data_IF_704099038700
#
_entry.id   IF_704099038700
#
_cell.length_a   1.000
_cell.length_b   1.000
_cell.length_c   1.000
_cell.angle_alpha   90.00
_cell.angle_beta   90.00
_cell.angle_gamma   90.00
#
_symmetry.space_group_name_H-M   'P 1'
#
loop_
_entity.id
_entity.type
_entity.pdbx_description
1 polymer ?
#
# COMPACT_ATOMS: atom_id res chain seq x y z
N UNK A 1 10.62 12.15 7.03
CA UNK A 1 10.75 10.78 8.10
C UNK A 1 9.94 9.77 6.92
N UNK A 2 8.78 9.71 6.49
CA UNK A 2 8.30 8.67 5.84
C UNK A 2 9.12 8.32 4.78
N UNK A 3 9.98 9.45 3.50
CA UNK A 3 10.83 8.89 2.77
C UNK A 3 11.70 7.65 3.15
N UNK A 4 12.43 8.29 4.56
CA UNK A 4 13.48 7.55 5.38
C UNK A 4 13.36 6.10 5.92
N UNK A 5 11.86 6.00 6.30
CA UNK A 5 11.39 4.90 6.38
C UNK A 5 10.93 3.71 5.03
N UNK A 6 10.76 4.45 4.27
CA UNK A 6 10.27 4.10 3.17
C UNK A 6 11.57 3.10 2.36
N UNK A 7 12.71 3.81 2.37
CA UNK A 7 14.06 3.38 2.00
C UNK A 7 14.55 2.10 3.26
N UNK A 8 14.28 2.09 4.37
CA UNK A 8 14.72 1.08 5.43
C UNK A 8 13.44 0.18 5.34
N UNK A 9 12.51 0.27 4.84
CA UNK A 9 11.43 -1.17 4.43
C UNK A 9 11.87 -1.71 2.76
N UNK A 10 12.53 -1.03 2.10
CA UNK A 10 12.92 -1.41 0.76
C UNK A 10 14.05 -2.50 1.29
N UNK A 11 15.20 -2.06 2.15
CA UNK A 11 16.08 -2.79 2.85
C UNK A 11 15.91 -3.69 3.51
N UNK A 12 14.88 -3.41 4.21
CA UNK A 12 14.48 -4.77 4.96
C UNK A 12 14.01 -5.79 3.92
N UNK A 13 12.75 -5.51 3.29
CA UNK A 13 12.43 -6.62 2.50
C UNK A 13 13.24 -7.07 1.74
N UNK A 14 14.27 -6.42 0.55
CA UNK A 14 15.65 -7.23 0.32
C UNK A 14 16.40 -7.95 0.69
N UNK A 15 16.64 -7.61 2.25
CA UNK A 15 17.62 -8.24 3.28
C UNK A 15 17.28 -9.50 3.81
N UNK A 16 15.61 -9.14 4.20
CA UNK A 16 15.16 -10.67 4.08
C UNK A 16 14.78 -11.84 2.73
N UNK A 17 14.54 -11.35 1.85
CA UNK A 17 14.40 -11.91 0.42
C UNK A 17 15.51 -12.49 0.10
N UNK A 18 16.75 -11.89 0.35
CA UNK A 18 18.56 -12.58 0.08
C UNK A 18 18.78 -13.35 1.66
N UNK A 19 18.48 -13.00 2.54
CA UNK A 19 18.35 -14.37 3.76
C UNK A 19 17.85 -15.04 3.43
N UNK A 20 16.73 -15.42 2.94
CA UNK A 20 15.94 -16.76 2.95
C UNK A 20 16.17 -17.26 1.16
N UNK A 21 17.35 -16.87 0.56
CA UNK A 21 17.95 -17.41 -0.29
C UNK A 21 16.42 -17.48 -1.59
N UNK A 22 15.56 -16.83 -1.47
CA UNK A 22 14.23 -16.35 -2.51
C UNK A 22 14.95 -16.08 -3.63
N UNK A 23 14.10 -17.01 -4.75
CA UNK A 23 14.67 -16.64 -6.27
C UNK A 23 13.86 -15.40 -6.91
N UNK A 24 14.27 -13.86 -7.15
CA UNK A 24 13.62 -13.16 -7.26
C UNK A 24 12.87 -13.49 -8.51
N UNK A 25 11.69 -13.71 -8.65
CA UNK A 25 11.14 -13.47 -10.36
C UNK A 25 10.62 -12.21 -10.68
N UNK A 26 9.93 -12.43 -11.81
CA UNK A 26 9.64 -10.92 -12.71
C UNK A 26 8.26 -10.94 -12.01
N UNK A 27 7.38 -11.14 -11.16
CA UNK A 27 6.22 -11.11 -10.83
C UNK A 27 6.51 -10.75 -8.98
N UNK A 28 7.76 -11.38 -8.85
CA UNK A 28 8.26 -11.03 -7.18
C UNK A 28 8.70 -9.42 -7.35
N UNK A 29 9.70 -9.24 -8.61
CA UNK A 29 9.87 -7.40 -8.31
C UNK A 29 8.14 -6.75 -8.94
N UNK A 30 7.27 -7.30 -8.99
CA UNK A 30 5.89 -6.51 -9.00
C UNK A 30 5.44 -6.29 -8.04
N UNK A 31 5.81 -7.48 -7.01
CA UNK A 31 5.67 -7.53 -5.82
C UNK A 31 6.11 -6.26 -5.00
N UNK A 32 7.52 -5.94 -4.97
CA UNK A 32 8.43 -5.36 -4.54
C UNK A 32 7.75 -4.06 -4.91
N UNK A 33 7.87 -3.83 -5.71
CA UNK A 33 7.01 -2.39 -6.20
C UNK A 33 5.32 -1.95 -5.60
N UNK A 34 4.88 -3.15 -5.79
CA UNK A 34 3.29 -2.96 -4.88
C UNK A 34 3.87 -2.98 -3.86
N UNK A 35 4.50 -3.36 -3.02
CA UNK A 35 4.93 -3.32 -1.42
C UNK A 35 5.14 -1.77 -0.72
N UNK A 36 6.09 -1.13 -1.90
CA UNK A 36 6.40 0.23 -1.49
C UNK A 36 5.36 1.00 -1.40
N UNK A 37 4.34 0.90 -2.40
CA UNK A 37 3.39 2.13 -2.56
C UNK A 37 2.37 1.97 -1.17
N UNK A 38 2.46 0.76 -0.62
CA UNK A 38 1.66 -0.09 0.61
C UNK A 38 2.19 0.64 1.72
N UNK A 39 3.36 0.49 1.84
CA UNK A 39 4.36 1.28 3.11
C UNK A 39 4.26 2.68 2.88
N UNK A 40 4.03 3.34 2.22
CA UNK A 40 3.97 4.66 1.98
C UNK A 40 2.49 4.97 2.67
N UNK A 41 1.39 4.69 2.29
CA UNK A 41 0.10 4.42 2.51
C UNK A 41 0.00 4.34 4.06
N UNK A 42 0.15 3.50 4.61
CA UNK A 42 0.28 3.34 6.29
C UNK A 42 1.20 4.35 6.94
N UNK A 43 2.01 5.22 6.47
CA UNK A 43 2.60 6.37 6.82
C UNK A 43 1.89 7.80 6.70
N UNK A 44 0.75 7.28 5.40
CA UNK A 44 0.47 8.64 5.15
C UNK A 44 -1.07 8.73 6.32
N UNK A 45 -1.83 7.61 6.62
CA UNK A 45 -2.61 7.80 7.78
C UNK A 45 -2.56 8.05 8.83
N UNK A 46 -1.32 7.94 9.41
CA UNK A 46 -0.49 8.13 11.19
C UNK A 46 -0.39 9.71 10.66
N UNK A 47 0.08 9.84 9.51
CA UNK A 47 0.60 11.82 9.42
C UNK A 47 -0.66 12.19 9.54
N UNK A 48 -1.27 11.95 8.12
CA UNK A 48 -2.95 12.77 8.58
C UNK A 48 -3.50 12.79 9.70
N UNK A 49 -4.26 11.45 10.61
CA UNK A 49 -4.22 11.91 11.77
C UNK A 49 -3.67 12.60 12.81
N UNK A 50 -2.35 12.90 13.14
CA UNK A 50 -1.65 13.39 13.46
C UNK A 50 -1.99 15.29 13.38
N UNK A 51 -2.07 15.07 12.01
CA UNK A 51 -2.37 16.55 11.49
C UNK A 51 -4.02 17.11 11.97
N UNK A 52 -4.69 15.95 11.55
CA UNK A 52 -5.89 16.32 12.42
C UNK A 52 -6.40 16.44 13.75
N UNK A 53 -5.25 15.90 15.11
CA UNK A 53 -5.33 16.11 16.28
C UNK A 53 -4.41 17.61 16.62
N UNK A 54 -3.62 17.73 15.80
CA UNK A 54 -3.48 18.97 15.83
C UNK A 54 -3.83 20.34 15.61
N UNK A 55 -4.99 19.87 14.33
CA UNK A 55 -5.67 21.06 14.20
C UNK A 55 -6.57 21.12 14.97
N UNK A 56 -7.12 20.04 15.97
CA UNK A 56 -8.21 19.95 16.80
C UNK A 56 -7.57 20.95 18.31
N UNK A 57 -6.62 21.56 18.43
CA UNK A 57 -5.41 22.12 19.27
C UNK A 57 -4.76 20.83 20.33
N UNK A 58 -4.50 19.88 19.94
CA UNK A 58 -3.63 18.85 20.71
C UNK A 58 -2.56 19.39 20.70
N UNK A 59 -1.62 19.21 21.86
CA UNK A 59 -0.27 19.38 22.15
C UNK A 59 0.62 18.11 21.35
N UNK A 60 2.07 18.44 20.56
CA UNK A 60 2.05 17.89 19.87
C UNK A 60 2.47 15.94 20.15
N UNK A 61 2.91 16.21 21.26
CA UNK A 61 3.22 15.00 21.90
C UNK A 61 2.09 13.83 22.21
N UNK A 62 0.91 14.65 22.55
CA UNK A 62 -0.59 13.95 22.48
C UNK A 62 -1.06 13.92 21.14
N UNK A 63 -1.04 14.71 19.72
CA UNK A 63 -1.17 14.47 18.75
C UNK A 63 -0.66 13.00 18.16
N UNK A 64 1.00 12.78 18.60
CA UNK A 64 1.74 12.37 18.09
C UNK A 64 0.64 10.81 18.47
N UNK A 65 0.99 10.37 19.84
CA UNK A 65 0.28 9.54 20.84
C UNK A 65 -1.16 8.99 20.35
N UNK A 66 -2.21 10.11 19.92
CA UNK A 66 -3.48 9.62 19.82
C UNK A 66 -3.80 9.37 18.35
N UNK A 67 -2.56 9.84 17.18
CA UNK A 67 -2.19 9.53 15.91
C UNK A 67 -2.20 7.98 15.62
N UNK A 68 -1.00 7.72 16.22
CA UNK A 68 -0.70 6.61 16.10
C UNK A 68 -1.97 5.32 16.52
N UNK A 69 -2.53 5.72 17.63
CA UNK A 69 -3.35 4.41 18.66
C UNK A 69 -4.81 4.71 17.63
N UNK A 70 -5.09 6.33 17.21
CA UNK A 70 -6.59 5.98 16.40
C UNK A 70 -6.14 5.12 14.65
N UNK A 71 -5.02 5.43 14.40
CA UNK A 71 -4.65 4.97 13.27
C UNK A 71 -4.25 3.39 12.81
N UNK A 72 -3.88 2.66 14.28
CA UNK A 72 -3.53 1.24 14.02
C UNK A 72 -4.32 0.49 13.56
N UNK A 73 -5.50 0.36 14.04
CA UNK A 73 -6.75 -0.37 13.26
C UNK A 73 -7.00 -0.10 12.40
N UNK A 74 -6.80 0.37 11.51
CA UNK A 74 -7.41 0.60 10.65
C UNK A 74 -5.83 0.00 9.88
N UNK A 75 -4.97 0.70 10.20
CA UNK A 75 -3.88 0.19 9.32
C UNK A 75 -3.74 -1.28 9.37
N UNK A 76 -3.78 -2.19 10.46
CA UNK A 76 -3.70 -3.86 10.89
C UNK A 76 -5.07 -4.46 9.89
N UNK A 77 -5.93 -3.82 9.85
CA UNK A 77 -7.16 -4.49 9.19
C UNK A 77 -6.83 -4.48 7.46
N UNK A 78 -6.31 -3.36 7.05
CA UNK A 78 -6.09 -2.92 5.38
C UNK A 78 -5.12 -4.22 5.17
N UNK A 79 -4.05 -4.37 5.83
CA UNK A 79 -2.89 -5.14 5.92
C UNK A 79 -3.42 -6.92 5.88
N UNK A 80 -3.96 -6.99 6.69
CA UNK A 80 -4.75 -8.56 7.44
C UNK A 80 -5.48 -8.88 6.20
N UNK A 81 -6.20 -8.04 5.09
CA UNK A 81 -7.18 -8.20 4.63
C UNK A 81 -6.39 -8.67 3.38
N UNK A 82 -4.93 -8.31 2.99
CA UNK A 82 -3.90 -8.18 2.12
C UNK A 82 -3.05 -9.52 2.21
N UNK A 83 -2.65 -9.74 3.68
CA UNK A 83 -2.02 -11.08 4.06
C UNK A 83 -2.62 -11.86 3.96
N UNK A 84 -4.05 -12.27 3.99
CA UNK A 84 -4.85 -13.56 4.06
C UNK A 84 -4.87 -14.13 2.38
N UNK A 85 -4.61 -12.57 1.25
CA UNK A 85 -4.69 -13.09 0.21
C UNK A 85 -3.29 -13.46 -0.17
N UNK A 86 -2.12 -12.92 0.05
CA UNK A 86 -0.88 -13.48 0.01
C UNK A 86 -0.98 -14.58 0.51
N UNK A 87 -1.45 -15.26 1.44
CA UNK A 87 -1.29 -16.34 2.13
C UNK A 87 -1.86 -17.57 1.54
N UNK A 88 -2.86 -17.43 0.83
CA UNK A 88 -3.74 -18.19 -0.21
C UNK A 88 -2.69 -18.15 -1.25
N UNK A 89 -2.37 -17.23 -2.10
CA UNK A 89 -1.61 -17.14 -3.18
C UNK A 89 -0.20 -17.90 -3.07
N UNK A 90 0.26 -17.96 -1.88
CA UNK A 90 1.18 -18.81 -1.33
C UNK A 90 0.72 -19.87 -0.76
N UNK A 91 -0.05 -20.42 -0.44
CA UNK A 91 -0.61 -21.99 -0.34
C UNK A 91 -0.83 -23.17 -1.57
N UNK A 92 -1.27 -22.06 -2.87
CA UNK A 92 -1.71 -22.37 -3.86
C UNK A 92 -0.91 -22.03 -5.15
N UNK A 93 0.02 -20.92 -5.11
CA UNK A 93 1.00 -20.58 -6.33
C UNK A 93 2.11 -21.36 -6.52
N UNK A 94 1.95 -21.15 -7.94
CA UNK A 94 3.16 -21.96 -8.56
C UNK A 94 4.29 -21.52 -9.14
N UNK A 95 5.10 -21.86 -9.19
CA UNK A 95 6.63 -21.17 -10.13
C UNK A 95 6.29 -19.62 -9.64
N UNK A 96 5.94 -18.50 -10.87
CA UNK A 96 6.24 -17.12 -10.40
C UNK A 96 5.40 -16.52 -9.60
N UNK A 97 4.20 -17.59 -9.43
CA UNK A 97 3.10 -16.59 -8.82
C UNK A 97 3.61 -16.56 -7.10
N UNK A 98 4.53 -18.02 -6.78
CA UNK A 98 4.91 -18.29 -5.38
C UNK A 98 5.61 -17.38 -4.90
N UNK A 99 6.74 -17.26 -5.52
CA UNK A 99 7.13 -15.68 -5.68
C UNK A 99 6.97 -14.20 -5.50
N UNK A 100 6.17 -13.84 -6.40
CA UNK A 100 5.57 -12.97 -6.01
C UNK A 100 4.54 -12.78 -4.89
N UNK A 101 3.92 -13.84 -4.15
CA UNK A 101 3.33 -13.90 -2.97
C UNK A 101 4.09 -14.20 -1.85
N UNK A 102 5.41 -14.78 -1.76
CA UNK A 102 6.37 -14.84 -0.92
C UNK A 102 6.73 -13.03 -0.85
N UNK A 103 7.55 -12.49 -1.74
CA UNK A 103 7.43 -10.74 -1.52
C UNK A 103 6.14 -10.29 -0.82
N UNK A 104 5.43 -10.46 -1.43
CA UNK A 104 4.11 -9.62 -1.08
C UNK A 104 3.85 -9.74 0.92
N UNK A 105 3.79 -10.92 0.92
CA UNK A 105 4.14 -11.42 2.64
C UNK A 105 4.81 -10.71 3.21
N UNK A 106 6.38 -10.60 2.87
CA UNK A 106 7.84 -9.76 3.36
C UNK A 106 7.13 -8.87 3.90
N UNK A 107 6.82 -8.14 2.47
CA UNK A 107 6.25 -6.71 2.08
C UNK A 107 5.60 -6.06 3.64
N UNK A 108 4.41 -7.26 3.33
CA UNK A 108 4.08 -6.39 4.49
C UNK A 108 4.36 -6.35 5.87
N UNK A 109 4.70 -7.32 6.08
CA UNK A 109 5.18 -7.16 7.57
C UNK A 109 6.13 -5.85 7.68
N UNK A 110 7.51 -6.13 6.61
CA UNK A 110 8.44 -5.10 6.57
C UNK A 110 7.81 -3.84 7.01
N UNK A 111 6.82 -3.52 6.40
CA UNK A 111 5.67 -2.39 6.12
C UNK A 111 4.96 -1.86 7.25
N UNK A 112 4.68 -2.82 7.71
CA UNK A 112 3.87 -2.85 9.41
C UNK A 112 5.18 -2.52 10.34
N UNK A 113 5.63 -2.97 10.13
CA UNK A 113 6.84 -2.87 11.31
C UNK A 113 7.71 -1.40 11.55
N UNK A 114 7.89 -0.98 9.94
CA UNK A 114 8.64 0.20 9.34
C UNK A 114 7.69 1.53 9.93
N UNK A 115 6.41 1.28 9.16
CA UNK A 115 5.43 2.49 9.88
C UNK A 115 5.07 2.75 11.42
N UNK A 116 4.73 1.35 11.92
CA UNK A 116 4.26 1.56 13.20
C UNK A 116 5.46 1.43 14.44
N UNK A 117 7.10 1.15 14.04
CA UNK A 117 7.97 0.81 15.43
C UNK A 117 8.85 1.87 14.89
N UNK A 118 9.34 1.85 13.38
CA UNK A 118 10.28 2.39 12.82
C UNK A 118 10.39 4.14 12.82
N UNK A 119 9.21 4.05 12.28
CA UNK A 119 8.71 5.60 12.12
C UNK A 119 8.46 6.45 13.48
N UNK A 120 7.57 5.92 14.63
CA UNK A 120 7.80 6.28 15.76
C UNK A 120 8.81 6.51 16.64
N UNK A 121 10.03 6.05 16.24
CA UNK A 121 11.48 5.87 16.83
C UNK A 121 11.82 7.09 16.41
N UNK A 122 11.96 7.58 15.06
CA UNK A 122 12.30 7.99 14.21
C UNK A 122 11.94 9.69 14.76
N UNK A 123 10.69 9.51 14.86
CA UNK A 123 10.14 10.92 15.34
C UNK A 123 9.91 11.14 17.36
N UNK A 124 9.92 9.92 17.56
CA UNK A 124 10.63 10.51 19.18
C UNK A 124 11.83 10.53 19.21
N UNK A 125 12.47 10.02 18.80
CA UNK A 125 14.38 10.33 18.60
C UNK A 125 14.26 11.73 18.46
N UNK A 126 13.69 12.61 17.14
CA UNK A 126 13.76 13.66 16.56
C UNK A 126 13.40 14.96 17.84
N UNK A 127 12.60 14.33 18.45
CA UNK A 127 11.43 15.37 19.21
C UNK A 127 12.35 15.59 20.63
N UNK A 128 13.23 14.20 20.97
CA UNK A 128 13.52 14.39 21.90
C UNK A 128 14.76 15.24 21.92
N UNK A 129 15.70 15.79 20.89
CA UNK A 129 16.86 16.44 20.44
C UNK A 129 15.81 18.49 20.64
N UNK A 130 15.11 18.18 20.90
CA UNK A 130 14.33 19.76 21.12
C UNK A 130 14.08 19.96 19.76
N UNK A 131 14.06 19.56 18.61
CA UNK A 131 13.50 19.85 17.10
C UNK A 131 11.65 19.75 17.01
N UNK A 132 11.51 20.71 16.35
CA UNK A 132 10.04 20.88 16.28
C UNK A 132 9.78 19.90 14.56
N UNK A 133 8.85 19.12 14.71
CA UNK A 133 8.54 18.80 13.59
C UNK A 133 7.38 19.42 13.01
N UNK A 134 7.43 19.89 11.06
CA UNK A 134 7.13 20.30 10.64
C UNK A 134 6.32 19.44 9.79
N UNK A 135 4.65 18.84 10.21
CA UNK A 135 3.58 18.27 9.55
C UNK A 135 3.15 19.01 8.16
N UNK A 136 3.10 20.12 8.18
CA UNK A 136 2.61 20.96 7.15
C UNK A 136 3.88 20.98 6.28
N UNK A 137 3.68 21.42 4.69
CA UNK A 137 4.66 21.88 3.73
C UNK A 137 3.84 22.94 3.10
N UNK A 138 4.38 23.89 2.59
CA UNK A 138 4.30 25.18 2.22
C UNK A 138 2.98 25.06 1.10
N UNK A 139 3.32 23.82 0.45
CA UNK A 139 1.89 23.53 -0.65
C UNK A 139 0.95 22.85 0.16
N UNK A 140 1.00 22.48 0.67
CA UNK A 140 0.01 21.00 1.73
C UNK A 140 -1.03 22.09 2.79
N UNK A 141 -0.53 22.71 3.16
CA UNK A 141 -1.02 24.30 4.18
C UNK A 141 -2.52 24.79 3.50
N UNK A 142 -2.44 24.98 2.57
CA UNK A 142 -3.39 25.84 1.50
C UNK A 142 -4.24 24.49 1.03
N UNK A 143 -3.48 23.79 0.05
CA UNK A 143 -4.48 22.97 -0.53
C UNK A 143 -5.67 22.23 -0.72
N UNK A 144 -6.44 22.33 -0.81
CA UNK A 144 -8.07 21.93 -0.44
C UNK A 144 -9.01 22.75 0.84
N UNK A 145 -7.77 23.81 1.75
CA UNK A 145 -8.76 24.94 2.44
C UNK A 145 -9.47 25.48 1.42
N UNK A 146 -11.28 25.31 1.94
CA UNK A 146 -12.28 26.16 1.06
C UNK A 146 -12.81 24.99 -0.21
N UNK A 147 -12.06 24.40 -0.59
CA UNK A 147 -12.83 23.20 -1.56
C UNK A 147 -13.82 22.38 -1.11
N UNK A 148 -14.83 23.02 -1.00
CA UNK A 148 -16.23 22.39 -0.32
C UNK A 148 -16.91 21.34 -1.66
N UNK A 149 -16.43 20.35 -2.00
CA UNK A 149 -16.95 19.77 -3.21
C UNK A 149 -18.13 18.99 -2.65
N UNK A 150 -19.48 19.14 -2.98
CA UNK A 150 -20.65 18.73 -2.78
C UNK A 150 -21.26 17.47 -3.53
N UNK A 151 -20.42 16.28 -3.05
CA UNK A 151 -20.28 14.80 -3.69
C UNK A 151 -21.73 14.23 -3.59
N UNK A 152 -22.64 14.45 -2.46
CA UNK A 152 -23.90 14.12 -2.16
C UNK A 152 -24.44 14.43 -3.27
N UNK A 153 -24.51 15.75 -3.34
CA UNK A 153 -25.86 16.15 -4.57
C UNK A 153 -25.58 15.57 -6.11
N UNK A 154 -24.26 15.19 -6.14
CA UNK A 154 -23.95 14.97 -7.36
C UNK A 154 -23.97 13.24 -7.57
N UNK A 155 -24.57 12.70 -6.76
CA UNK A 155 -24.95 11.29 -6.87
C UNK A 155 -25.57 10.65 -7.88
N UNK A 156 -26.54 11.12 -8.45
CA UNK A 156 -26.95 11.04 -9.73
C UNK A 156 -25.98 10.61 -10.80
N UNK A 157 -25.42 11.82 -11.14
CA UNK A 157 -24.57 12.14 -11.79
C UNK A 157 -23.79 10.58 -12.07
N UNK A 158 -22.75 10.00 -10.50
CA UNK A 158 -22.30 9.30 -10.57
C UNK A 158 -22.82 7.71 -10.37
N UNK A 159 -23.72 7.74 -10.45
CA UNK A 159 -24.59 6.67 -10.66
C UNK A 159 -24.76 6.11 -11.82
N UNK A 160 -25.39 7.05 -12.99
CA UNK A 160 -25.11 6.83 -14.26
C UNK A 160 -23.93 6.46 -15.21
N UNK A 161 -23.08 7.51 -14.76
CA UNK A 161 -21.63 7.08 -15.03
C UNK A 161 -21.05 5.50 -14.26
N UNK A 162 -21.05 5.17 -13.52
CA UNK A 162 -21.38 3.99 -12.97
C UNK A 162 -21.91 2.75 -13.81
N UNK A 163 -22.99 2.93 -13.66
CA UNK A 163 -24.17 2.07 -14.40
C UNK A 163 -23.56 2.18 -16.28
N UNK A 164 -23.34 3.18 -16.85
CA UNK A 164 -22.44 3.26 -18.03
C UNK A 164 -21.52 2.63 -18.20
N UNK A 165 -20.56 2.07 -17.64
CA UNK A 165 -19.63 2.00 -17.33
C UNK A 165 -19.69 0.34 -17.30
N UNK A 166 -20.06 0.07 -16.11
CA UNK A 166 -21.02 -1.28 -15.93
C UNK A 166 -21.49 -2.50 -17.50
N UNK A 167 -22.71 -1.14 -17.77
CA UNK A 167 -23.40 -1.57 -19.03
C UNK A 167 -22.03 -1.68 -20.14
N UNK A 168 -21.46 -1.06 -20.32
CA UNK A 168 -20.47 -1.00 -21.51
C UNK A 168 -19.46 -2.45 -21.12
N UNK A 169 -18.67 -2.68 -20.29
CA UNK A 169 -18.34 -3.66 -20.07
C UNK A 169 -19.23 -4.82 -20.37
N UNK A 170 -19.88 -5.12 -20.08
CA UNK A 170 -20.65 -6.28 -19.80
C UNK A 170 -21.20 -6.22 -20.93
N UNK A 171 -21.36 -5.61 -22.04
CA UNK A 171 -21.97 -5.69 -23.62
C UNK A 171 -20.32 -6.20 -24.45
N UNK A 172 -19.23 -5.75 -23.68
CA UNK A 172 -18.24 -5.85 -24.48
C UNK A 172 -17.66 -7.34 -23.81
N UNK A 173 -18.27 -7.91 -22.65
CA UNK A 173 -18.34 -9.16 -22.44
C UNK A 173 -18.74 -10.46 -23.11
N UNK A 174 -20.17 -9.66 -23.47
CA UNK A 174 -20.87 -10.67 -24.45
C UNK A 174 -20.83 -10.88 -26.11
N UNK A 175 -20.28 -9.34 -26.61
CA UNK A 175 -20.16 -9.38 -27.98
C UNK A 175 -18.91 -10.07 -28.31
N UNK A 176 -17.50 -9.39 -27.46
CA UNK A 176 -16.15 -10.20 -27.61
C UNK A 176 -15.77 -11.39 -27.03
N UNK A 177 -16.26 -11.77 -25.70
CA UNK A 177 -16.31 -12.87 -25.19
C UNK A 177 -14.98 -12.66 -24.34
N UNK A 178 -14.11 -13.20 -23.21
CA UNK A 178 -12.78 -13.23 -23.14
C UNK A 178 -11.91 -14.22 -23.80
N UNK A 179 -10.93 -13.16 -23.87
CA UNK A 179 -9.84 -13.69 -24.51
C UNK A 179 -8.70 -14.41 -23.28
N UNK A 180 -8.91 -15.87 -23.58
CA UNK A 180 -7.75 -16.45 -22.10
C UNK A 180 -6.34 -16.44 -22.50
N UNK A 181 -5.74 -16.31 -21.46
CA UNK A 181 -4.40 -17.22 -21.59
C UNK A 181 -3.92 -18.61 -21.87
N UNK A 182 -3.02 -19.10 -22.01
CA UNK A 182 -2.48 -20.33 -22.17
C UNK A 182 -2.51 -21.30 -21.04
N UNK A 183 -2.29 -20.38 -19.90
CA UNK A 183 -2.77 -20.88 -18.93
C UNK A 183 -4.12 -21.69 -18.68
N UNK A 184 -4.99 -20.84 -18.84
CA UNK A 184 -6.68 -21.39 -19.00
C UNK A 184 -6.80 -22.40 -20.64
N UNK A 185 -6.44 -22.27 -21.73
CA UNK A 185 -6.48 -22.63 -22.66
C UNK A 185 -5.80 -24.14 -22.90
N UNK A 186 -5.04 -24.21 -22.39
CA UNK A 186 -3.57 -25.40 -22.44
C UNK A 186 -2.90 -24.99 -23.82
N UNK A 187 -1.75 -25.20 -22.88
CA UNK A 187 -0.64 -25.20 -24.49
C UNK A 187 0.66 -26.19 -23.87
N UNK A 188 1.47 -25.78 -24.52
CA UNK A 188 2.83 -26.16 -24.47
C UNK A 188 4.00 -24.81 -24.72
N UNK A 189 4.43 -24.84 -23.49
CA UNK A 189 5.73 -23.61 -23.43
C UNK A 189 6.68 -24.30 -23.75
N UNK A 190 7.60 -23.69 -24.74
CA UNK A 190 9.32 -24.13 -25.26
C UNK A 190 9.55 -23.25 -24.85
N UNK A 191 10.97 -23.43 -23.86
CA UNK A 191 11.93 -22.37 -23.85
C UNK A 191 13.10 -23.06 -24.78
N UNK A 192 13.55 -22.17 -25.88
CA UNK A 192 14.36 -22.33 -26.39
C UNK A 192 15.93 -21.60 -26.24
N UNK A 193 16.89 -22.36 -25.70
CA UNK A 193 18.12 -21.48 -25.84
C UNK A 193 19.09 -21.43 -27.04
N UNK A 194 19.06 -19.74 -27.44
CA UNK A 194 20.07 -19.88 -28.61
C UNK A 194 21.52 -19.77 -28.14
N UNK A 195 22.32 -20.49 -28.71
CA UNK A 195 23.58 -20.17 -28.23
C UNK A 195 24.39 -19.72 -29.19
#
# INVERSE_FOLDING_TARGET
>A
VANIALLLNLFFVIGVLNSMGAVLTLPGMAGIVLTIGMAVDANVIIFERIREELAAGSGIKKAIADGYSKSYSAIIDANVTTLITAAILFYFGLGPVLGFATVLMIGIFSSLFTAILITRLIIEWWMGKGNEMKYFTNLSEGAFKGTVIDFISKRKMAYVVGGAVIAIGIASIIFKGFDYGVDFEGGRTYVVDFK
#
